data_IF_150550116407
#
_entry.id   IF_150550116407
#
_cell.length_a   1.000
_cell.length_b   1.000
_cell.length_c   1.000
_cell.angle_alpha   90.00
_cell.angle_beta   90.00
_cell.angle_gamma   90.00
#
_symmetry.space_group_name_H-M   'P 1'
#
loop_
_entity.id
_entity.type
_entity.pdbx_description
1 polymer ?
#
# COMPACT_ATOMS: atom_id res chain seq x y z
N UNK A 1 -21.69 20.77 22.35
CA UNK A 1 -20.31 20.85 22.44
C UNK A 1 -19.93 19.23 21.83
N UNK A 2 -19.91 18.70 20.47
CA UNK A 2 -19.79 17.77 19.68
C UNK A 2 -17.90 17.21 20.52
N UNK A 3 -18.03 16.36 21.40
CA UNK A 3 -16.49 15.53 22.01
C UNK A 3 -15.96 15.49 20.88
N UNK A 4 -14.96 15.96 20.87
CA UNK A 4 -13.49 15.34 19.43
C UNK A 4 -13.47 14.41 20.24
N UNK A 5 -13.72 12.98 19.27
CA UNK A 5 -13.86 11.71 20.04
C UNK A 5 -12.32 10.72 19.05
N UNK A 6 -11.41 11.40 19.24
CA UNK A 6 -10.23 10.87 19.43
C UNK A 6 -9.64 10.16 20.25
N UNK A 7 -10.44 8.82 20.89
CA UNK A 7 -10.38 7.78 21.81
C UNK A 7 -8.98 7.65 21.96
N UNK A 8 -8.25 6.80 22.65
CA UNK A 8 -6.87 6.14 22.49
C UNK A 8 -7.14 5.09 21.89
N UNK A 9 -8.00 4.36 21.46
CA UNK A 9 -8.05 3.45 20.54
C UNK A 9 -8.21 4.07 19.10
N UNK A 10 -9.12 4.93 18.50
CA UNK A 10 -8.79 5.48 17.54
C UNK A 10 -7.32 6.26 17.03
N UNK A 11 -6.57 6.64 17.95
CA UNK A 11 -5.24 7.21 17.48
C UNK A 11 -4.42 5.62 17.29
N UNK A 12 -4.54 4.84 18.67
CA UNK A 12 -3.72 3.56 18.34
C UNK A 12 -4.00 2.91 17.21
N UNK A 13 -4.82 2.90 16.46
CA UNK A 13 -5.39 2.47 15.73
C UNK A 13 -5.24 3.28 13.92
N UNK A 14 -5.26 4.29 13.99
CA UNK A 14 -4.09 4.97 13.16
C UNK A 14 -2.91 4.68 13.13
N UNK A 15 -2.21 4.48 14.15
CA UNK A 15 -0.81 4.94 14.54
C UNK A 15 -0.21 3.35 14.02
N UNK A 16 -1.15 2.11 14.28
CA UNK A 16 -0.90 0.82 13.70
C UNK A 16 -1.04 0.93 12.10
N UNK A 17 -2.17 1.35 11.30
CA UNK A 17 -2.79 1.72 10.01
C UNK A 17 -1.04 1.89 9.35
N UNK A 18 -0.78 3.19 10.04
CA UNK A 18 0.57 3.89 9.44
C UNK A 18 1.23 2.91 9.36
N UNK A 19 1.68 2.56 10.54
CA UNK A 19 3.12 1.35 10.26
C UNK A 19 2.77 -0.03 9.32
N UNK A 20 1.61 -0.88 9.34
CA UNK A 20 1.69 -1.39 8.69
C UNK A 20 2.42 -1.00 7.03
N UNK A 21 1.19 0.29 6.43
CA UNK A 21 1.40 0.61 5.46
C UNK A 21 2.82 0.81 4.94
N UNK A 22 3.60 1.76 5.81
CA UNK A 22 4.88 2.59 5.96
C UNK A 22 6.02 1.21 5.88
N UNK A 23 5.65 0.03 6.52
CA UNK A 23 6.59 -0.63 6.63
C UNK A 23 6.89 -1.86 5.54
N UNK A 24 6.18 -3.10 6.05
CA UNK A 24 6.08 -4.20 5.26
C UNK A 24 5.37 -4.26 4.18
N UNK A 25 3.85 -3.90 4.16
CA UNK A 25 3.54 -4.55 2.83
C UNK A 25 3.79 -3.89 1.16
N UNK A 26 3.66 -2.19 1.71
CA UNK A 26 4.31 -1.80 0.32
C UNK A 26 6.05 -2.10 -0.11
N UNK A 27 6.88 -2.51 0.59
CA UNK A 27 7.62 -2.91 0.49
C UNK A 27 7.68 -4.40 0.04
N UNK A 28 7.24 -5.60 0.58
CA UNK A 28 6.82 -6.59 -0.33
C UNK A 28 5.71 -6.48 -1.63
N UNK A 29 4.92 -5.82 -1.53
CA UNK A 29 4.09 -5.73 -3.10
C UNK A 29 5.21 -5.06 -4.12
N UNK A 30 6.15 -4.06 -3.75
CA UNK A 30 7.14 -3.85 -4.50
C UNK A 30 8.28 -5.13 -5.10
N UNK A 31 8.70 -6.04 -3.97
CA UNK A 31 9.70 -7.07 -4.53
C UNK A 31 8.72 -7.86 -4.77
N UNK A 32 7.57 -8.12 -4.56
CA UNK A 32 6.82 -9.47 -5.49
C UNK A 32 6.62 -8.68 -7.10
N UNK A 33 6.28 -7.56 -7.50
CA UNK A 33 6.61 -6.70 -8.50
C UNK A 33 7.74 -6.94 -9.25
N UNK A 34 8.55 -6.62 -8.69
CA UNK A 34 10.41 -7.01 -9.06
C UNK A 34 10.60 -8.26 -9.38
N UNK A 35 10.50 -9.18 -8.60
CA UNK A 35 10.19 -10.61 -9.02
C UNK A 35 9.37 -11.02 -10.23
N UNK A 36 8.42 -10.66 -10.16
CA UNK A 36 7.45 -11.01 -11.55
C UNK A 36 8.46 -10.38 -12.62
N UNK A 37 8.86 -9.64 -12.63
CA UNK A 37 9.39 -8.20 -13.58
C UNK A 37 10.61 -9.46 -14.43
N UNK A 38 11.62 -9.88 -13.32
CA UNK A 38 12.77 -10.81 -13.57
C UNK A 38 12.06 -12.31 -14.30
N UNK A 39 11.40 -12.48 -13.65
CA UNK A 39 10.45 -13.58 -14.44
C UNK A 39 9.53 -13.22 -16.02
N UNK A 40 9.92 -12.06 -16.26
CA UNK A 40 8.98 -11.57 -17.33
C UNK A 40 10.13 -11.53 -18.79
N UNK A 41 11.56 -11.31 -18.17
CA UNK A 41 12.68 -11.61 -19.46
C UNK A 41 13.22 -13.18 -19.37
N UNK A 42 12.90 -13.33 -20.98
CA UNK A 42 13.02 -14.15 -21.61
C UNK A 42 14.73 -14.27 -21.60
N UNK A 43 15.48 -13.33 -21.55
CA UNK A 43 16.74 -14.12 -21.15
C UNK A 43 16.85 -14.79 -19.48
N UNK A 44 15.89 -14.46 -18.92
CA UNK A 44 16.17 -15.02 -17.20
C UNK A 44 15.16 -16.54 -17.13
N UNK A 45 14.41 -16.60 -17.90
CA UNK A 45 13.15 -17.48 -17.90
C UNK A 45 12.25 -17.76 -18.93
N UNK A 46 12.84 -18.65 -20.01
CA UNK A 46 12.06 -19.14 -21.10
C UNK A 46 11.67 -20.17 -20.84
N UNK A 47 10.62 -20.78 -22.24
CA UNK A 47 9.92 -21.71 -22.52
C UNK A 47 8.60 -21.40 -22.84
N UNK A 48 7.66 -22.40 -23.18
CA UNK A 48 6.37 -21.81 -23.52
C UNK A 48 5.22 -21.47 -22.55
N UNK A 49 5.88 -22.47 -21.37
CA UNK A 49 4.61 -21.46 -19.97
C UNK A 49 5.30 -20.37 -19.26
N UNK A 50 6.43 -19.96 -19.61
CA UNK A 50 7.16 -18.66 -19.19
C UNK A 50 6.53 -17.81 -20.45
N UNK A 51 6.58 -17.98 -21.64
CA UNK A 51 5.65 -17.14 -22.73
C UNK A 51 4.76 -16.55 -22.39
N UNK A 52 3.78 -17.62 -22.04
CA UNK A 52 2.98 -17.48 -21.28
C UNK A 52 2.29 -16.67 -20.09
N UNK A 53 3.14 -16.83 -19.08
CA UNK A 53 3.01 -15.91 -17.79
C UNK A 53 3.59 -14.67 -17.91
N UNK A 54 4.46 -14.04 -18.88
CA UNK A 54 4.71 -12.85 -19.46
C UNK A 54 3.93 -12.44 -20.18
N UNK A 55 3.25 -12.63 -21.13
CA UNK A 55 2.32 -12.32 -22.36
C UNK A 55 0.61 -12.28 -21.89
N UNK A 56 0.40 -13.18 -21.09
CA UNK A 56 -1.34 -13.37 -20.11
C UNK A 56 -1.55 -12.99 -18.47
N UNK A 57 -0.39 -13.40 -17.49
CA UNK A 57 -0.59 -13.16 -16.73
C UNK A 57 0.31 -12.51 -15.57
N UNK A 58 1.22 -12.38 -15.97
CA UNK A 58 2.37 -11.29 -15.56
C UNK A 58 1.49 -9.77 -15.48
N UNK A 59 1.53 -9.77 -16.63
CA UNK A 59 0.37 -7.95 -16.99
C UNK A 59 -0.48 -7.81 -15.99
N UNK A 60 -1.35 -8.24 -15.89
CA UNK A 60 -2.72 -8.34 -14.92
C UNK A 60 -2.27 -8.06 -13.97
N UNK A 61 -1.16 -9.07 -13.05
CA UNK A 61 -0.92 -8.94 -11.65
C UNK A 61 -0.58 -8.17 -11.29
N UNK A 62 0.40 -7.28 -12.27
CA UNK A 62 1.40 -6.35 -11.75
C UNK A 62 0.55 -5.12 -12.27
N UNK A 63 -0.28 -4.91 -13.14
CA UNK A 63 -1.42 -3.87 -13.12
C UNK A 63 -2.35 -3.88 -11.56
N UNK A 64 -2.61 -4.93 -11.10
CA UNK A 64 -2.96 -4.94 -9.64
C UNK A 64 -1.98 -4.69 -8.67
N UNK A 65 -0.83 -4.99 -8.56
CA UNK A 65 -0.04 -4.44 -7.35
C UNK A 65 0.33 -3.40 -7.63
N UNK A 66 0.11 -2.64 -8.87
CA UNK A 66 0.15 -1.15 -9.20
C UNK A 66 -0.50 -0.05 -8.58
N UNK A 67 -2.09 -0.93 -8.80
CA UNK A 67 -2.89 -0.02 -7.99
C UNK A 67 -3.38 -0.13 -6.48
N UNK A 68 -2.59 -1.39 -5.69
CA UNK A 68 -2.96 -1.53 -4.72
C UNK A 68 -1.58 -0.49 -4.03
N UNK A 69 -0.83 -0.44 -4.59
CA UNK A 69 0.49 0.42 -3.96
C UNK A 69 0.14 1.87 -3.98
N UNK A 70 -0.62 2.14 -5.42
CA UNK A 70 -1.26 3.21 -4.83
C UNK A 70 -2.35 4.25 -4.17
N UNK A 71 -3.09 2.62 -4.02
CA UNK A 71 -4.37 2.97 -3.03
C UNK A 71 -3.65 3.18 -2.10
N UNK A 72 -3.17 1.90 -1.08
CA UNK A 72 -1.97 2.42 0.37
C UNK A 72 -1.64 3.37 0.25
N UNK A 73 -0.79 3.93 -0.72
CA UNK A 73 -0.30 5.71 -0.33
C UNK A 73 -1.18 6.57 -0.10
N UNK A 74 -2.58 6.32 -0.67
CA UNK A 74 -3.49 7.43 -0.97
C UNK A 74 -4.13 7.28 0.45
N UNK A 75 -4.56 6.22 0.80
CA UNK A 75 -4.95 5.90 2.55
C UNK A 75 -4.26 6.54 3.09
N UNK A 76 -2.60 6.33 3.36
CA UNK A 76 -1.81 6.83 4.57
C UNK A 76 -1.99 8.08 4.35
N UNK A 77 -2.23 8.84 3.22
CA UNK A 77 -2.03 10.50 3.64
C UNK A 77 -3.19 11.02 3.52
N UNK A 78 -4.27 10.46 3.81
CA UNK A 78 -5.89 10.57 3.99
C UNK A 78 -5.78 10.52 5.30
N UNK A 79 -5.47 9.30 6.09
CA UNK A 79 -5.21 8.76 7.11
C UNK A 79 -4.63 10.45 8.34
N UNK A 80 -3.07 10.38 7.77
CA UNK A 80 -2.16 11.35 8.18
C UNK A 80 -3.19 12.72 8.42
N UNK A 81 -3.80 13.33 6.97
CA UNK A 81 -4.36 14.71 7.06
C UNK A 81 -5.56 14.80 8.68
N UNK A 82 -6.18 13.86 8.15
CA UNK A 82 -7.69 13.44 9.27
C UNK A 82 -6.72 13.67 10.91
N UNK A 83 -5.68 12.78 10.66
CA UNK A 83 -5.32 12.97 12.30
C UNK A 83 -4.83 14.42 13.31
N UNK A 84 -4.03 14.85 11.79
CA UNK A 84 -3.03 16.04 11.91
C UNK A 84 -4.52 17.40 12.29
N UNK A 85 -5.85 17.43 11.11
CA UNK A 85 -6.78 17.76 11.68
C UNK A 85 -7.82 18.00 12.98
N UNK A 86 -7.54 16.82 13.35
CA UNK A 86 -8.38 16.48 14.55
C UNK A 86 -7.18 16.93 15.71
N UNK A 87 -5.96 16.72 15.98
CA UNK A 87 -5.19 17.04 16.88
C UNK A 87 -4.78 18.48 16.67
N UNK A 88 -5.06 18.69 15.95
CA UNK A 88 -5.02 20.85 15.83
C UNK A 88 -6.53 21.71 16.26
N UNK A 89 -7.52 20.51 15.77
CA UNK A 89 -8.82 21.10 16.43
C UNK A 89 -9.50 20.72 17.75
N UNK A 90 -8.09 19.72 18.65
CA UNK A 90 -8.37 19.61 19.91
C UNK A 90 -7.23 20.24 20.63
N UNK A 91 -6.09 20.67 20.18
CA UNK A 91 -5.37 21.62 21.03
C UNK A 91 -5.76 23.02 21.27
N UNK A 92 -6.88 23.75 20.88
CA UNK A 92 -6.93 24.91 21.21
C UNK A 92 -8.41 24.48 21.77
N UNK A 93 -8.45 23.45 23.19
CA UNK A 93 -9.45 24.01 24.07
C UNK A 93 -8.84 23.87 25.23
#
# INVERSE_FOLDING_TARGET
>A
MSRVLSTDQARQAVANLGRIVDGDLVGQLGALRAEGATLSDPNVWDGMEAARFRGETWPQAESALRQMIEALQQLRTYVQTINQNIMTAGGNA
#
